data_IF_360164498797
#
_entry.id   IF_360164498797
#
_cell.length_a   1.000
_cell.length_b   1.000
_cell.length_c   1.000
_cell.angle_alpha   90.00
_cell.angle_beta   90.00
_cell.angle_gamma   90.00
#
_symmetry.space_group_name_H-M   'P 1'
#
loop_
_entity.id
_entity.type
_entity.pdbx_description
1 polymer ?
#
# COMPACT_ATOMS: atom_id res chain seq x y z
N UNK A 1 4.04 18.27 5.31
CA UNK A 1 3.70 17.70 4.49
C UNK A 1 2.75 18.15 3.40
N UNK A 2 3.00 18.13 2.45
CA UNK A 2 2.04 18.86 1.61
C UNK A 2 0.67 18.08 1.33
N UNK A 3 0.08 18.77 1.75
CA UNK A 3 -1.74 17.51 1.43
C UNK A 3 -1.69 17.57 0.03
N UNK A 4 -1.88 16.56 -0.42
CA UNK A 4 -2.37 15.75 -1.78
C UNK A 4 -3.91 16.19 -1.42
N UNK A 5 -4.49 16.98 -2.13
CA UNK A 5 -6.45 16.79 -2.10
C UNK A 5 -6.44 15.24 -3.45
N UNK A 6 -7.51 14.50 -2.38
CA UNK A 6 -7.37 13.36 -3.39
C UNK A 6 -8.20 13.51 -4.18
N UNK A 7 -9.50 15.12 -4.62
CA UNK A 7 -10.03 15.45 -5.54
C UNK A 7 -8.90 15.29 -6.75
N UNK A 8 -7.86 16.19 -6.50
CA UNK A 8 -7.62 16.52 -7.71
C UNK A 8 -6.85 15.59 -8.01
N UNK A 9 -6.06 14.88 -7.41
CA UNK A 9 -5.73 13.19 -8.06
C UNK A 9 -6.74 12.17 -8.85
N UNK A 10 -7.93 12.35 -8.48
CA UNK A 10 -8.84 11.89 -9.33
C UNK A 10 -9.22 12.58 -10.03
N UNK A 11 -9.01 13.84 -10.47
CA UNK A 11 -9.21 14.10 -11.91
C UNK A 11 -7.80 14.71 -12.56
N UNK A 12 -6.67 14.28 -12.50
CA UNK A 12 -5.59 14.31 -12.89
C UNK A 12 -5.64 13.29 -13.89
N UNK A 13 -6.32 12.39 -14.24
CA UNK A 13 -6.31 11.54 -15.49
C UNK A 13 -7.39 11.05 -15.50
N UNK A 14 -8.29 11.21 -16.97
CA UNK A 14 -9.42 11.06 -17.29
C UNK A 14 -9.77 9.46 -17.91
N UNK A 15 -8.79 8.75 -18.20
CA UNK A 15 -8.62 7.42 -18.85
C UNK A 15 -8.75 6.30 -17.19
N UNK A 16 -8.67 6.86 -16.26
CA UNK A 16 -8.48 6.27 -15.34
C UNK A 16 -9.63 6.80 -14.17
N UNK A 17 -10.00 7.63 -14.06
CA UNK A 17 -11.24 8.33 -13.46
C UNK A 17 -11.81 7.99 -12.85
N UNK A 18 -12.96 6.78 -13.38
CA UNK A 18 -13.29 6.13 -12.84
C UNK A 18 -12.99 4.98 -11.67
N UNK A 19 -11.85 4.66 -12.02
CA UNK A 19 -10.71 3.61 -10.70
C UNK A 19 -10.88 4.77 -10.10
N UNK A 20 -9.90 5.24 -10.12
CA UNK A 20 -9.51 6.90 -9.13
C UNK A 20 -11.10 7.61 -8.27
N UNK A 21 -12.15 7.46 -8.72
CA UNK A 21 -13.72 7.71 -8.07
C UNK A 21 -13.33 6.47 -7.20
N UNK A 22 -13.79 5.11 -7.53
CA UNK A 22 -13.32 3.85 -6.58
C UNK A 22 -12.65 3.83 -5.61
N UNK A 23 -11.05 4.30 -6.18
CA UNK A 23 -10.82 4.71 -4.46
C UNK A 23 -11.05 5.35 -4.14
N UNK A 24 -11.26 6.75 -4.00
CA UNK A 24 -12.21 7.63 -3.02
C UNK A 24 -13.12 7.35 -2.14
N UNK A 25 -13.98 6.63 -2.99
CA UNK A 25 -15.55 6.10 -2.61
C UNK A 25 -14.77 5.31 -1.56
N UNK A 26 -13.97 4.20 -1.78
CA UNK A 26 -13.61 3.13 -0.83
C UNK A 26 -12.92 4.15 0.75
N UNK A 27 -11.98 5.04 0.18
CA UNK A 27 -11.12 5.78 1.44
C UNK A 27 -12.00 6.59 2.37
N UNK A 28 -13.17 7.28 1.47
CA UNK A 28 -14.02 8.06 2.44
C UNK A 28 -14.75 7.22 3.29
N UNK A 29 -15.75 5.53 2.97
CA UNK A 29 -15.75 4.51 3.47
C UNK A 29 -15.29 4.20 4.58
N UNK A 30 -14.21 3.85 4.41
CA UNK A 30 -13.12 3.88 5.58
C UNK A 30 -12.99 5.04 6.49
N UNK A 31 -12.55 6.09 6.16
CA UNK A 31 -12.81 7.30 7.38
C UNK A 31 -14.64 7.34 7.78
N UNK A 32 -15.42 7.60 6.89
CA UNK A 32 -16.50 7.66 7.37
C UNK A 32 -16.88 6.49 8.87
N UNK A 33 -16.41 5.20 8.90
CA UNK A 33 -16.52 4.34 9.77
C UNK A 33 -15.04 4.26 10.87
N UNK A 34 -15.67 4.33 12.32
CA UNK A 34 -14.87 4.22 13.43
C UNK A 34 -13.97 3.16 13.13
N UNK A 35 -14.91 1.81 13.05
CA UNK A 35 -13.72 0.49 13.53
C UNK A 35 -13.00 0.33 12.26
N UNK A 36 -13.26 0.62 11.21
CA UNK A 36 -12.64 0.32 9.66
C UNK A 36 -11.32 1.53 9.63
N UNK A 37 -11.77 3.13 10.19
CA UNK A 37 -10.19 4.17 10.60
C UNK A 37 -9.37 3.80 11.17
N UNK A 38 -9.54 3.02 12.19
CA UNK A 38 -8.83 2.73 13.27
C UNK A 38 -8.32 1.33 12.91
N UNK A 39 -8.53 0.54 12.17
CA UNK A 39 -7.84 -0.51 11.98
C UNK A 39 -7.58 -0.73 10.51
N UNK A 40 -7.87 -0.30 9.58
CA UNK A 40 -7.36 -0.22 8.36
C UNK A 40 -6.55 0.59 8.27
N UNK A 41 -5.16 0.44 8.14
CA UNK A 41 -3.68 1.41 8.18
C UNK A 41 -3.65 1.13 6.41
N UNK A 42 -3.57 2.84 5.55
CA UNK A 42 -3.36 2.39 4.17
C UNK A 42 -1.70 2.31 4.32
N UNK A 43 -1.13 1.24 3.12
CA UNK A 43 0.26 0.80 2.56
C UNK A 43 0.13 1.22 1.12
N UNK A 44 1.58 0.42 0.96
CA UNK A 44 1.56 0.28 -0.76
C UNK A 44 1.79 1.29 -1.63
N UNK A 45 1.49 1.20 -2.78
CA UNK A 45 1.95 2.17 -3.97
C UNK A 45 0.72 2.90 -3.99
N UNK A 46 -0.83 3.21 -3.61
CA UNK A 46 -1.78 3.95 -3.72
C UNK A 46 -1.00 5.56 -2.66
N UNK A 47 -0.59 4.73 -1.36
CA UNK A 47 0.10 5.73 -0.39
C UNK A 47 0.91 6.40 -1.18
N UNK A 48 1.88 6.21 -1.57
CA UNK A 48 3.06 6.50 -2.55
C UNK A 48 2.48 7.60 -3.43
N UNK A 49 1.53 7.30 -4.58
CA UNK A 49 0.85 8.05 -5.38
C UNK A 49 -0.14 9.16 -4.38
N UNK A 50 -0.76 9.10 -3.56
CA UNK A 50 -1.62 9.98 -2.51
C UNK A 50 -0.63 11.18 -2.30
N UNK A 51 0.09 10.18 -1.55
CA UNK A 51 0.78 11.13 -0.44
C UNK A 51 2.59 11.77 -1.01
N UNK A 52 3.33 11.25 -1.75
CA UNK A 52 4.23 11.89 -2.75
C UNK A 52 3.95 11.97 -3.78
N UNK A 53 3.24 11.75 -4.47
CA UNK A 53 2.50 12.37 -5.60
C UNK A 53 3.92 11.19 -6.63
N UNK A 54 4.11 9.84 -6.20
CA UNK A 54 4.57 8.88 -7.44
C UNK A 54 3.64 8.90 -8.80
N UNK A 55 4.58 8.79 -9.67
CA UNK A 55 4.37 8.64 -11.26
C UNK A 55 3.90 7.20 -11.82
N UNK A 56 4.21 6.59 -11.04
CA UNK A 56 4.15 5.16 -10.93
C UNK A 56 2.59 4.81 -10.94
N UNK A 57 1.69 4.40 -12.05
CA UNK A 57 0.43 3.53 -11.65
C UNK A 57 0.38 2.56 -10.67
N UNK A 58 -0.69 2.30 -10.03
CA UNK A 58 -1.07 1.15 -9.32
C UNK A 58 -2.60 0.32 -9.10
N UNK A 59 -2.73 -0.21 -9.02
CA UNK A 59 -4.19 -0.56 -9.35
C UNK A 59 -4.92 -1.60 -8.19
N UNK A 60 -4.03 -1.72 -7.22
CA UNK A 60 -4.19 -2.29 -6.01
C UNK A 60 -3.86 -1.32 -4.96
N UNK A 61 -4.83 -1.67 -3.59
CA UNK A 61 -5.11 -0.55 -2.63
C UNK A 61 -4.33 -1.91 -1.12
N UNK A 62 -3.39 -1.29 -0.42
CA UNK A 62 -2.69 -1.96 0.13
C UNK A 62 -3.42 -1.65 1.65
N UNK A 63 -3.93 -2.54 2.45
CA UNK A 63 -4.40 -2.03 4.43
C UNK A 63 -3.44 -3.30 5.08
N UNK A 64 -2.72 -2.52 6.25
CA UNK A 64 -2.27 -3.70 7.45
C UNK A 64 -3.54 -3.00 8.29
N UNK A 65 -3.13 -4.49 9.72
CA UNK A 65 -3.74 -4.44 10.87
C UNK A 65 -2.91 -4.98 12.22
N UNK A 66 -2.79 -4.69 12.73
CA UNK A 66 -2.03 -5.13 14.29
C UNK A 66 -2.93 -6.28 14.83
N UNK A 67 -4.72 -6.00 14.14
CA UNK A 67 -5.32 -7.35 15.06
C UNK A 67 -4.72 -8.41 14.53
N UNK A 68 -5.02 -9.58 15.39
CA UNK A 68 -4.57 -11.01 15.28
C UNK A 68 -5.25 -11.66 14.25
N UNK A 69 -5.34 -12.58 13.42
CA UNK A 69 -6.25 -13.68 12.98
C UNK A 69 -6.95 -13.76 13.81
N UNK A 70 -6.79 -14.32 15.03
CA UNK A 70 -7.93 -15.16 15.96
C UNK A 70 -9.32 -14.31 16.58
N UNK A 71 -8.65 -12.81 16.64
CA UNK A 71 -9.54 -11.64 16.89
C UNK A 71 -10.31 -10.53 15.86
N UNK A 72 -9.61 -11.10 14.67
CA UNK A 72 -10.92 -10.86 13.51
C UNK A 72 -12.09 -11.58 12.95
N UNK A 73 -12.95 -10.72 13.33
CA UNK A 73 -14.20 -10.87 12.46
C UNK A 73 -14.36 -10.58 11.13
N UNK A 74 -14.31 -11.69 9.90
CA UNK A 74 -14.43 -11.61 8.92
C UNK A 74 -15.55 -11.07 8.47
N UNK A 75 -16.84 -11.60 9.13
CA UNK A 75 -18.33 -11.39 8.73
C UNK A 75 -18.55 -10.02 9.27
N UNK A 76 -18.49 -9.39 10.37
CA UNK A 76 -18.66 -7.96 10.90
C UNK A 76 -17.83 -7.32 10.42
N UNK A 77 -16.82 -7.38 9.92
CA UNK A 77 -15.58 -6.68 9.05
C UNK A 77 -16.65 -6.46 7.69
N UNK A 78 -16.25 -7.60 6.73
CA UNK A 78 -17.51 -7.18 6.25
C UNK A 78 -18.91 -6.41 5.87
N UNK A 79 -19.22 -6.67 6.98
CA UNK A 79 -20.98 -5.69 6.56
C UNK A 79 -20.49 -4.34 7.01
N UNK A 80 -19.83 -4.09 7.86
CA UNK A 80 -19.39 -2.45 8.23
C UNK A 80 -19.07 -1.98 7.13
N UNK A 81 -17.85 -2.61 6.00
CA UNK A 81 -17.22 -2.21 5.12
C UNK A 81 -18.34 -2.11 3.79
N UNK A 82 -19.60 -3.07 3.40
CA UNK A 82 -20.57 -3.08 2.53
C UNK A 82 -21.58 -1.84 2.83
N UNK A 83 -22.17 -1.50 4.45
CA UNK A 83 -22.51 -0.61 5.37
C UNK A 83 -22.03 0.61 4.57
N UNK A 84 -21.05 1.05 4.89
CA UNK A 84 -20.49 2.21 4.74
C UNK A 84 -19.75 2.53 3.37
N UNK A 85 -19.65 1.46 2.38
CA UNK A 85 -20.05 2.39 0.87
C UNK A 85 -21.41 2.18 0.47
N UNK A 86 -22.30 1.58 0.78
CA UNK A 86 -23.69 2.07 0.50
C UNK A 86 -23.82 3.32 1.04
N UNK A 87 -23.69 4.13 2.16
CA UNK A 87 -24.08 5.45 2.21
C UNK A 87 -23.06 6.27 1.72
N UNK A 88 -21.59 6.11 1.69
CA UNK A 88 -20.38 6.94 0.70
C UNK A 88 -21.25 7.04 -0.50
N UNK A 89 -21.50 6.02 -1.29
CA UNK A 89 -21.91 6.23 -3.16
C UNK A 89 -23.00 7.23 -3.11
N UNK A 90 -23.65 7.34 -2.08
CA UNK A 90 -24.47 8.81 -1.90
C UNK A 90 -24.49 10.17 -1.89
N UNK A 91 -23.35 9.69 -1.11
CA UNK A 91 -22.82 11.19 -0.71
C UNK A 91 -21.72 12.02 -1.11
N UNK A 92 -21.03 11.13 -1.94
CA UNK A 92 -19.77 11.61 -3.06
C UNK A 92 -20.40 12.26 -4.22
N UNK A 93 -21.59 11.59 -4.72
CA UNK A 93 -22.66 12.17 -5.85
C UNK A 93 -21.83 11.89 -7.36
N UNK A 94 -20.85 10.58 -7.09
CA UNK A 94 -20.08 10.52 -8.59
C UNK A 94 -20.64 9.91 -9.86
N UNK A 95 -21.86 9.74 -9.50
CA UNK A 95 -22.52 9.18 -9.96
C UNK A 95 -22.48 6.95 -10.72
N UNK A 96 -21.14 6.93 -9.84
CA UNK A 96 -20.44 5.72 -9.52
C UNK A 96 -21.24 5.05 -8.16
N UNK A 97 -21.41 3.24 -8.29
CA UNK A 97 -21.54 2.68 -7.35
C UNK A 97 -20.71 1.63 -7.15
N UNK A 98 -20.34 1.41 -5.89
CA UNK A 98 -19.00 0.57 -5.28
C UNK A 98 -20.27 -0.35 -4.41
N UNK A 99 -19.44 -1.93 -4.79
CA UNK A 99 -20.05 -3.02 -3.73
C UNK A 99 -18.80 -3.83 -3.71
N UNK A 100 -18.83 -4.63 -2.27
CA UNK A 100 -17.83 -5.38 -2.44
C UNK A 100 -18.47 -6.85 -2.79
N UNK A 101 -17.48 -7.49 -3.43
CA UNK A 101 -17.87 -8.58 -4.44
C UNK A 101 -17.45 -10.15 -3.92
N UNK A 102 -16.45 -9.94 -3.38
CA UNK A 102 -15.96 -10.92 -2.47
C UNK A 102 -14.74 -10.58 -1.45
N UNK A 103 -14.81 -11.19 0.06
CA UNK A 103 -13.61 -11.23 0.98
C UNK A 103 -13.23 -12.54 1.53
N UNK A 104 -11.78 -12.71 1.23
CA UNK A 104 -11.17 -13.95 0.97
C UNK A 104 -10.08 -13.83 1.47
N UNK A 105 -10.10 -14.66 3.05
CA UNK A 105 -8.58 -15.10 3.75
C UNK A 105 -7.74 -15.76 2.54
N UNK A 106 -6.40 -15.69 2.83
CA UNK A 106 -4.93 -16.21 1.73
C UNK A 106 -4.09 -16.30 2.74
N UNK A 107 -3.54 -17.28 3.12
CA UNK A 107 -3.53 -18.59 3.01
C UNK A 107 -4.95 -18.83 3.53
N UNK A 108 -5.95 -20.13 3.02
CA UNK A 108 -7.30 -20.45 3.58
C UNK A 108 -7.19 -20.98 4.97
N UNK A 109 -6.44 -20.99 5.93
CA UNK A 109 -6.03 -22.00 6.54
C UNK A 109 -6.03 -20.79 8.10
N UNK A 110 -6.16 -20.83 9.14
CA UNK A 110 -6.56 -20.12 10.90
C UNK A 110 -4.95 -20.31 11.44
N UNK A 111 -3.93 -21.12 10.51
CA UNK A 111 -2.76 -21.22 11.16
C UNK A 111 -1.72 -20.42 10.35
N UNK A 112 -2.14 -19.32 9.47
CA UNK A 112 -1.45 -18.48 8.60
C UNK A 112 -0.75 -17.04 9.51
N UNK A 113 0.83 -17.17 9.49
CA UNK A 113 1.22 -16.35 10.81
C UNK A 113 0.91 -14.76 10.25
N UNK A 114 0.58 -14.98 9.24
CA UNK A 114 0.40 -13.01 8.63
C UNK A 114 -0.60 -13.34 7.07
N UNK A 115 -1.64 -13.77 7.70
CA UNK A 115 -3.27 -13.85 6.66
C UNK A 115 -3.48 -12.45 5.96
N UNK A 116 -4.02 -12.34 4.69
CA UNK A 116 -3.90 -11.13 3.88
C UNK A 116 -5.73 -11.79 3.48
N UNK A 117 -6.52 -10.39 4.08
CA UNK A 117 -7.80 -10.49 2.68
C UNK A 117 -7.70 -10.09 1.89
N UNK A 118 -8.01 -10.78 0.85
CA UNK A 118 -8.20 -10.49 -0.21
C UNK A 118 -9.53 -10.07 -0.82
N UNK A 119 -9.35 -8.75 -0.40
CA UNK A 119 -10.99 -7.89 -0.44
C UNK A 119 -11.56 -7.83 -2.14
N UNK A 120 -12.29 -7.53 -2.87
CA UNK A 120 -12.47 -7.34 -3.96
C UNK A 120 -13.98 -6.37 -4.26
N UNK A 121 -13.62 -4.70 -4.65
CA UNK A 121 -14.89 -3.74 -4.39
C UNK A 121 -15.09 -3.77 -5.63
N UNK A 122 -15.91 -4.16 -6.45
CA UNK A 122 -16.73 -3.92 -7.81
C UNK A 122 -16.95 -2.29 -7.91
N UNK A 123 -16.83 -1.94 -9.03
CA UNK A 123 -17.41 -0.39 -9.45
C UNK A 123 -17.99 -0.40 -10.74
N UNK A 124 -18.97 0.46 -10.84
CA UNK A 124 -19.58 0.91 -12.07
C UNK A 124 -20.39 1.78 -11.92
N UNK A 125 -20.81 2.89 -13.66
CA UNK A 125 -21.47 3.79 -13.54
C UNK A 125 -23.17 3.59 -13.29
N UNK A 126 -23.66 4.24 -12.26
CA UNK A 126 -25.09 3.80 -12.33
C UNK A 126 -25.81 3.93 -13.48
N UNK A 127 -26.89 3.06 -13.31
CA UNK A 127 -28.16 2.97 -14.61
C UNK A 127 -27.03 2.12 -16.11
N UNK A 128 -26.01 1.80 -15.73
CA UNK A 128 -24.86 1.01 -17.06
C UNK A 128 -25.51 -0.32 -16.85
N UNK A 129 -25.23 -1.19 -18.18
CA UNK A 129 -25.68 -2.90 -18.06
C UNK A 129 -24.33 -3.59 -17.03
N UNK A 130 -23.21 -2.25 -16.90
CA UNK A 130 -22.27 -3.35 -15.84
C UNK A 130 -22.32 -3.03 -14.51
N UNK A 131 -23.47 -1.96 -14.30
CA UNK A 131 -23.93 -1.67 -12.79
C UNK A 131 -24.27 -2.87 -13.06
N UNK A 132 -25.65 -3.25 -13.48
CA UNK A 132 -26.70 -4.48 -13.28
C UNK A 132 -25.53 -5.60 -12.98
N UNK A 133 -25.02 -6.08 -13.81
CA UNK A 133 -23.54 -6.85 -13.13
C UNK A 133 -23.27 -6.91 -11.82
N UNK A 134 -23.01 -5.10 -11.21
CA UNK A 134 -22.06 -5.34 -10.31
C UNK A 134 -23.10 -5.82 -8.84
N UNK A 135 -24.86 -5.69 -9.38
CA UNK A 135 -25.39 -5.22 -8.22
C UNK A 135 -25.63 -7.19 -7.78
N UNK A 136 -25.43 -7.88 -9.32
CA UNK A 136 -25.37 -9.35 -9.43
C UNK A 136 -24.11 -10.14 -8.27
N UNK A 137 -23.61 -9.71 -8.06
CA UNK A 137 -22.20 -9.71 -7.89
C UNK A 137 -20.79 -10.54 -8.91
N UNK A 138 -21.10 -9.49 -10.02
CA UNK A 138 -20.10 -10.29 -11.22
C UNK A 138 -19.59 -9.13 -11.92
N UNK A 139 -19.37 -8.00 -10.99
CA UNK A 139 -19.05 -6.74 -11.65
C UNK A 139 -17.41 -7.02 -12.70
N UNK A 140 -17.48 -6.52 -13.61
CA UNK A 140 -16.29 -6.21 -14.49
C UNK A 140 -15.08 -5.61 -14.17
N UNK A 141 -15.19 -4.43 -13.37
CA UNK A 141 -14.21 -3.85 -12.90
C UNK A 141 -14.36 -3.38 -11.38
N UNK A 142 -13.21 -3.89 -11.13
CA UNK A 142 -12.93 -4.30 -9.88
C UNK A 142 -11.70 -3.17 -9.25
N UNK A 143 -11.72 -2.89 -7.78
CA UNK A 143 -10.51 -2.71 -7.01
C UNK A 143 -10.12 -3.60 -5.65
N UNK A 144 -8.73 -4.49 -6.54
CA UNK A 144 -8.06 -5.18 -5.30
C UNK A 144 -7.56 -4.66 -4.35
N UNK A 145 -7.77 -4.81 -3.11
CA UNK A 145 -7.94 -4.86 -1.69
C UNK A 145 -6.62 -5.95 -1.03
N UNK A 146 -6.05 -5.78 -0.64
CA UNK A 146 -4.78 -6.72 0.41
C UNK A 146 -4.93 -6.63 1.52
N UNK A 147 -5.87 -6.54 2.34
CA UNK A 147 -6.32 -6.14 4.11
C UNK A 147 -5.19 -7.36 4.67
N UNK A 148 -3.84 -7.19 5.26
CA UNK A 148 -2.98 -7.41 6.10
C UNK A 148 -3.22 -8.13 7.59
N UNK A 149 -3.11 -8.97 7.68
CA UNK A 149 -3.46 -9.10 9.24
C UNK A 149 -1.78 -9.52 9.74
N UNK A 150 -2.20 -9.25 11.34
CA UNK A 150 -0.80 -9.82 12.37
C UNK A 150 0.50 -8.99 11.88
N UNK A 151 0.31 -7.63 11.26
CA UNK A 151 1.41 -6.55 10.68
C UNK A 151 1.50 -5.85 12.13
N UNK A 152 2.48 -6.23 12.67
CA UNK A 152 2.46 -4.60 13.45
C UNK A 152 2.91 -3.37 12.92
N UNK A 153 2.35 -2.45 13.38
CA UNK A 153 2.46 -0.92 12.74
C UNK A 153 2.58 -0.18 14.08
N UNK A 154 3.25 0.83 14.07
CA UNK A 154 4.11 1.19 15.17
C UNK A 154 4.09 3.14 14.61
N UNK A 155 4.21 3.46 13.52
CA UNK A 155 4.21 4.68 13.55
C UNK A 155 3.34 4.94 11.96
N UNK A 156 2.14 5.67 12.60
CA UNK A 156 1.17 5.93 11.29
C UNK A 156 0.96 7.55 11.46
N UNK A 157 0.64 7.72 10.11
CA UNK A 157 0.57 9.23 9.60
C UNK A 157 -1.33 9.43 9.25
N UNK A 158 -1.46 10.37 9.26
CA UNK A 158 -2.97 10.55 9.12
C UNK A 158 -2.79 11.30 7.59
N UNK A 159 -4.00 10.41 6.51
CA UNK A 159 -3.71 11.49 5.38
C UNK A 159 -5.35 11.56 5.05
N UNK A 160 -5.67 13.21 4.76
CA UNK A 160 -6.88 14.11 5.01
C UNK A 160 -7.54 13.83 3.28
N UNK A 161 -8.61 13.83 3.86
CA UNK A 161 -9.63 13.30 2.54
C UNK A 161 -10.10 14.75 1.61
N UNK A 162 -10.01 15.55 2.42
CA UNK A 162 -10.55 17.37 2.38
C UNK A 162 -11.73 17.67 2.27
N UNK A 163 -12.43 16.81 3.02
CA UNK A 163 -13.83 16.65 3.53
C UNK A 163 -14.05 16.91 5.10
N UNK A 164 -12.70 17.17 5.87
CA UNK A 164 -12.62 17.28 7.62
C UNK A 164 -12.16 15.60 7.84
N UNK A 165 -12.83 14.45 6.80
CA UNK A 165 -12.41 13.22 7.16
C UNK A 165 -10.59 12.87 6.78
N UNK A 166 -10.87 11.70 7.47
CA UNK A 166 -8.86 11.26 7.57
C UNK A 166 -8.59 9.37 7.54
N UNK A 167 -7.81 9.45 7.50
CA UNK A 167 -7.83 7.74 6.99
C UNK A 167 -6.51 7.48 7.89
N UNK A 168 -6.33 6.06 8.51
CA UNK A 168 -4.72 5.95 9.16
C UNK A 168 -3.62 5.67 8.00
N UNK A 169 -2.45 5.92 7.64
CA UNK A 169 -1.74 5.57 6.58
C UNK A 169 -0.13 4.98 7.16
N UNK A 170 0.45 4.34 6.62
CA UNK A 170 1.70 4.25 7.17
C UNK A 170 2.99 5.57 6.96
N UNK A 171 3.29 5.74 7.96
CA UNK A 171 4.28 7.07 8.02
C UNK A 171 5.24 6.69 6.79
N UNK A 172 6.00 7.62 6.38
CA UNK A 172 7.41 7.75 5.75
C UNK A 172 8.42 6.66 6.46
N UNK A 173 8.75 6.68 7.55
CA UNK A 173 9.40 5.70 8.19
C UNK A 173 8.92 4.49 8.18
N UNK A 174 7.67 3.86 8.42
CA UNK A 174 6.83 2.72 8.44
C UNK A 174 6.99 2.03 7.27
N UNK A 175 6.72 2.92 6.63
CA UNK A 175 6.62 2.53 4.56
C UNK A 175 8.02 2.36 4.15
N UNK A 176 9.28 3.11 4.38
CA UNK A 176 10.53 2.49 3.86
C UNK A 176 11.13 1.31 4.64
N UNK A 177 10.59 1.65 6.03
CA UNK A 177 11.31 0.02 6.91
C UNK A 177 10.63 -0.98 6.25
N UNK A 178 9.37 -1.62 5.74
CA UNK A 178 8.28 -2.31 5.17
C UNK A 178 9.10 -2.60 3.59
N UNK A 179 9.56 -1.53 3.13
CA UNK A 179 10.16 -1.97 1.73
C UNK A 179 11.49 -2.52 1.59
N UNK A 180 12.12 -2.19 2.81
CA UNK A 180 13.70 -2.61 3.12
C UNK A 180 13.17 -4.30 3.24
N UNK A 181 12.50 -4.43 4.21
CA UNK A 181 12.30 -5.37 5.13
C UNK A 181 11.61 -6.67 3.75
N UNK A 182 10.66 -5.92 2.92
CA UNK A 182 9.99 -6.67 1.49
C UNK A 182 11.11 -7.60 0.42
N UNK A 183 12.36 -6.71 0.22
CA UNK A 183 13.33 -6.42 -0.55
C UNK A 183 13.96 -7.82 -0.12
N UNK A 184 14.38 -7.42 1.34
CA UNK A 184 15.34 -8.71 1.48
C UNK A 184 14.76 -9.62 2.15
N UNK A 185 13.68 -9.90 1.94
CA UNK A 185 12.56 -11.22 1.72
C UNK A 185 12.52 -12.01 1.15
N UNK A 186 12.58 -11.16 -0.10
CA UNK A 186 12.18 -11.73 -1.20
C UNK A 186 13.10 -13.30 -2.20
N UNK A 187 14.30 -13.25 -1.20
CA UNK A 187 14.81 -14.45 -1.49
C UNK A 187 14.35 -15.81 -0.68
N UNK A 188 14.08 -15.66 0.54
CA UNK A 188 13.39 -16.61 1.76
C UNK A 188 12.08 -17.39 0.94
N UNK A 189 10.89 -16.33 -0.02
CA UNK A 189 10.01 -16.69 -0.12
C UNK A 189 9.58 -16.82 -1.93
N UNK A 190 11.03 -16.63 -2.14
CA UNK A 190 11.12 -16.53 -3.58
C UNK A 190 10.41 -15.93 -4.63
N UNK A 191 10.62 -14.76 -4.27
CA UNK A 191 9.51 -13.73 -5.27
C UNK A 191 10.38 -12.76 -5.77
N UNK A 192 10.35 -11.72 -6.97
CA UNK A 192 10.62 -10.57 -7.16
C UNK A 192 9.87 -9.63 -7.03
N UNK A 193 10.79 -8.13 -6.73
CA UNK A 193 10.45 -6.88 -6.14
C UNK A 193 10.48 -6.22 -6.43
N UNK A 194 10.44 -5.68 -8.17
CA UNK A 194 10.81 -5.09 -8.82
C UNK A 194 10.39 -3.54 -8.69
N UNK A 195 9.37 -3.32 -7.89
CA UNK A 195 8.70 -2.08 -8.22
C UNK A 195 9.57 -1.17 -6.51
N UNK A 196 9.66 -2.14 -5.74
CA UNK A 196 10.39 -1.47 -4.74
C UNK A 196 11.45 -0.35 -4.79
N UNK A 197 12.52 -0.96 -5.43
CA UNK A 197 13.73 -0.44 -5.75
C UNK A 197 13.24 1.07 -6.14
N UNK A 198 12.31 1.29 -7.41
CA UNK A 198 12.19 2.50 -7.90
C UNK A 198 11.64 3.64 -6.48
N UNK A 199 10.58 2.59 -6.01
CA UNK A 199 9.60 3.29 -4.89
C UNK A 199 10.44 4.04 -3.65
N UNK A 200 11.82 3.43 -3.09
CA UNK A 200 12.44 3.99 -2.38
C UNK A 200 13.15 4.73 -2.91
N UNK A 201 13.86 4.70 -4.30
CA UNK A 201 14.64 5.56 -4.86
C UNK A 201 14.30 7.16 -4.96
N UNK A 202 12.42 6.83 -5.44
CA UNK A 202 11.74 8.40 -5.76
C UNK A 202 11.48 8.77 -4.04
N UNK A 203 10.93 8.07 -2.91
CA UNK A 203 11.21 8.70 -1.83
C UNK A 203 12.31 8.95 -1.30
N UNK A 204 13.17 8.62 -1.14
CA UNK A 204 15.20 9.32 -0.99
C UNK A 204 15.04 10.34 -2.09
N UNK A 205 14.52 10.08 -3.14
CA UNK A 205 15.47 11.76 -4.07
C UNK A 205 14.23 12.61 -3.58
N UNK A 206 13.38 12.60 -3.56
CA UNK A 206 12.30 13.87 -2.70
C UNK A 206 11.86 14.45 -1.14
N UNK A 207 12.80 13.61 -0.97
CA UNK A 207 12.49 13.97 0.74
C UNK A 207 14.25 14.38 1.78
N UNK A 208 14.32 14.81 2.74
CA UNK A 208 15.33 15.71 3.11
C UNK A 208 16.12 14.04 4.54
N UNK A 209 15.36 13.04 4.09
CA UNK A 209 15.92 11.83 4.65
C UNK A 209 17.42 11.38 4.46
N UNK A 210 17.87 11.70 3.63
CA UNK A 210 19.42 11.16 3.48
C UNK A 210 20.21 11.91 4.88
N UNK A 211 20.15 12.44 5.06
CA UNK A 211 20.28 13.70 6.49
C UNK A 211 20.42 13.51 7.80
N UNK A 212 18.81 13.30 7.20
CA UNK A 212 18.08 13.23 8.85
C UNK A 212 18.51 11.34 9.57
N UNK A 213 19.21 11.92 10.93
CA UNK A 213 19.89 10.98 11.65
C UNK A 213 19.10 10.15 12.72
N UNK A 214 17.55 11.31 13.44
CA UNK A 214 16.81 10.72 14.22
C UNK A 214 16.08 9.78 13.17
N UNK A 215 15.38 10.21 11.93
CA UNK A 215 14.63 9.61 11.28
C UNK A 215 15.43 8.29 10.64
N UNK A 216 16.72 7.94 10.32
CA UNK A 216 17.11 6.96 10.28
C UNK A 216 17.18 5.86 11.25
N UNK A 217 17.57 6.34 12.14
CA UNK A 217 17.31 5.88 13.33
C UNK A 217 16.11 5.14 13.38
N UNK A 218 14.96 5.59 13.31
CA UNK A 218 14.02 5.04 13.21
C UNK A 218 13.13 3.92 12.16
N UNK A 219 13.47 4.34 11.04
CA UNK A 219 13.67 3.34 9.88
C UNK A 219 14.45 2.02 9.95
N UNK A 220 15.90 2.30 11.05
CA UNK A 220 16.46 0.93 11.08
C UNK A 220 15.78 0.42 12.13
N UNK A 221 15.01 0.74 13.09
CA UNK A 221 14.64 0.06 14.67
C UNK A 221 13.24 -0.09 13.81
N UNK A 222 12.63 0.07 13.36
CA UNK A 222 11.16 -0.25 12.80
C UNK A 222 11.65 -1.85 12.09
N UNK A 223 12.77 -1.38 10.95
CA UNK A 223 13.44 -2.83 9.67
C UNK A 223 13.79 -3.83 10.65
N UNK A 224 14.52 -3.23 11.68
CA UNK A 224 15.15 -4.60 12.88
C UNK A 224 14.01 -5.47 13.09
N UNK A 225 12.60 -4.54 14.04
CA UNK A 225 11.89 -5.38 14.23
C UNK A 225 10.86 -6.37 14.08
N UNK A 226 10.28 -5.29 12.38
CA UNK A 226 9.79 -6.06 11.42
C UNK A 226 10.24 -7.59 10.50
N UNK A 227 12.00 -7.33 9.93
CA UNK A 227 12.53 -8.39 9.62
C UNK A 227 12.79 -9.55 11.08
N UNK A 228 12.64 -9.29 12.18
CA UNK A 228 12.76 -10.03 13.22
C UNK A 228 11.50 -11.18 13.42
N UNK A 229 10.22 -10.29 13.34
CA UNK A 229 8.91 -10.74 13.23
C UNK A 229 8.70 -12.03 12.22
N UNK A 230 9.29 -11.28 11.17
CA UNK A 230 9.54 -12.36 10.05
C UNK A 230 10.71 -13.58 9.85
N UNK A 231 11.39 -13.66 10.96
CA UNK A 231 12.72 -14.15 11.53
C UNK A 231 13.79 -14.52 10.46
N UNK A 232 14.16 -13.25 9.79
CA UNK A 232 14.82 -12.46 8.40
C UNK A 232 16.03 -11.82 10.02
N UNK A 233 17.58 -12.34 9.80
CA UNK A 233 17.93 -11.44 10.51
C UNK A 233 18.91 -10.97 9.34
N UNK A 234 19.37 -9.41 9.34
CA UNK A 234 19.86 -8.80 8.83
C UNK A 234 20.62 -7.84 9.04
N UNK A 235 21.84 -7.61 8.28
CA UNK A 235 23.01 -6.60 8.76
C UNK A 235 22.94 -5.47 7.58
N UNK A 236 24.25 -4.52 7.70
CA UNK A 236 24.41 -3.73 7.16
C UNK A 236 25.09 -3.56 5.36
N UNK A 237 25.36 -4.95 5.44
CA UNK A 237 25.55 -5.29 4.43
C UNK A 237 24.27 -6.34 3.44
N UNK A 238 22.79 -6.69 4.02
CA UNK A 238 22.16 -7.54 3.48
C UNK A 238 21.94 -7.19 1.73
N UNK A 239 21.37 -5.80 1.45
CA UNK A 239 21.60 -5.07 0.50
C UNK A 239 22.68 -5.61 -0.42
N UNK A 240 23.76 -5.64 -0.34
CA UNK A 240 24.95 -6.01 -0.90
C UNK A 240 24.73 -7.52 -1.40
N UNK A 241 23.89 -8.18 -1.16
CA UNK A 241 23.46 -9.83 -1.57
C UNK A 241 23.41 -9.77 -2.82
N UNK A 242 24.38 -10.27 -4.10
CA UNK A 242 24.14 -10.15 -5.12
C UNK A 242 22.52 -10.60 -6.06
N UNK A 243 21.92 -11.23 -4.84
CA UNK A 243 20.02 -12.28 -5.20
C UNK A 243 19.40 -11.38 -4.98
N UNK A 244 20.12 -10.56 -3.60
CA UNK A 244 19.00 -9.28 -3.47
C UNK A 244 18.87 -8.66 -5.03
N UNK A 245 19.91 -7.87 -5.07
CA UNK A 245 20.24 -7.33 -6.73
C UNK A 245 19.77 -7.74 -7.59
N UNK A 246 20.12 -8.98 -8.06
CA UNK A 246 19.40 -9.96 -9.33
C UNK A 246 17.39 -9.94 -9.14
N UNK A 247 17.41 -10.02 -8.11
CA UNK A 247 15.76 -10.41 -7.85
C UNK A 247 15.25 -9.13 -7.90
N UNK A 248 15.67 -8.22 -7.06
CA UNK A 248 14.93 -6.84 -7.69
C UNK A 248 15.39 -6.06 -8.98
N UNK A 249 16.57 -6.51 -10.53
CA UNK A 249 16.53 -6.11 -11.31
C UNK A 249 15.64 -6.89 -12.37
N UNK A 250 14.84 -8.50 -11.55
CA UNK A 250 14.12 -8.79 -12.61
C UNK A 250 13.11 -8.24 -12.64
N UNK A 251 13.09 -8.04 -14.22
CA UNK A 251 11.66 -7.45 -14.96
C UNK A 251 11.18 -6.16 -14.39
N UNK A 252 12.68 -5.39 -13.56
CA UNK A 252 11.97 -4.00 -13.60
C UNK A 252 12.29 -3.36 -14.87
N UNK A 253 12.24 -3.15 -15.68
CA UNK A 253 12.32 -3.02 -17.07
C UNK A 253 10.56 -2.48 -17.65
N UNK A 254 10.10 -3.57 -17.55
CA UNK A 254 8.42 -3.90 -17.63
C UNK A 254 7.68 -2.82 -16.26
N UNK A 255 8.37 -1.79 -15.60
CA UNK A 255 7.43 -0.61 -15.19
C UNK A 255 7.54 0.52 -15.64
N UNK A 256 8.73 0.89 -17.19
CA UNK A 256 8.33 1.92 -17.85
C UNK A 256 6.59 1.97 -18.69
N UNK A 257 6.15 0.58 -18.65
CA UNK A 257 4.65 1.16 -18.96
C UNK A 257 3.77 1.44 -18.29
N UNK A 258 4.18 1.31 -16.32
CA UNK A 258 3.96 1.70 -15.21
C UNK A 258 4.04 2.97 -14.62
N UNK A 259 4.48 3.85 -15.55
CA UNK A 259 5.60 5.32 -14.80
C UNK A 259 4.98 6.03 -16.02
N UNK A 260 4.65 7.72 -15.58
CA UNK A 260 5.37 8.93 -16.28
C UNK A 260 6.43 9.37 -16.45
N UNK A 261 6.89 9.20 -17.31
CA UNK A 261 7.69 9.66 -17.63
C UNK A 261 9.32 8.19 -17.85
N UNK A 262 10.20 8.97 -17.97
CA UNK A 262 11.41 8.10 -18.01
C UNK A 262 11.79 6.48 -16.83
N UNK A 263 11.83 5.36 -17.08
CA UNK A 263 12.27 4.66 -16.25
C UNK A 263 14.09 5.03 -16.21
N UNK A 264 14.49 5.36 -14.76
CA UNK A 264 15.73 5.42 -14.84
C UNK A 264 16.86 3.81 -14.69
N UNK A 265 17.97 4.78 -14.96
CA UNK A 265 18.52 3.26 -14.98
C UNK A 265 19.01 2.19 -14.01
N UNK A 266 18.30 0.92 -13.57
CA UNK A 266 18.64 -0.12 -12.54
C UNK A 266 19.50 -0.16 -11.58
N UNK A 267 20.44 -0.14 -12.34
CA UNK A 267 21.81 -0.07 -11.33
C UNK A 267 22.48 1.15 -10.96
N UNK A 268 21.76 2.60 -11.56
CA UNK A 268 21.82 4.22 -10.77
C UNK A 268 20.83 3.85 -9.65
N UNK A 269 19.56 3.44 -9.83
CA UNK A 269 18.52 3.72 -8.43
C UNK A 269 18.90 2.66 -7.24
N UNK A 270 19.22 1.53 -8.04
CA UNK A 270 19.85 0.62 -6.46
C UNK A 270 20.90 0.83 -6.24
N UNK A 271 22.01 1.36 -6.37
CA UNK A 271 23.22 1.90 -6.19
C UNK A 271 22.87 3.36 -4.72
N UNK A 272 22.05 4.09 -5.05
CA UNK A 272 21.56 4.98 -4.17
C UNK A 272 20.65 4.34 -2.88
N UNK A 273 19.82 3.40 -3.47
CA UNK A 273 18.96 2.73 -1.94
C UNK A 273 19.80 1.99 -1.38
N UNK A 274 20.81 1.53 -2.08
CA UNK A 274 21.66 0.31 -1.36
C UNK A 274 22.81 1.23 -0.12
N UNK A 275 23.34 2.25 -0.67
CA UNK A 275 24.06 3.63 -0.04
C UNK A 275 23.15 4.20 0.97
N UNK A 276 21.55 4.35 1.22
CA UNK A 276 21.17 4.74 2.14
C UNK A 276 20.86 3.64 2.87
N UNK A 277 20.70 2.64 2.60
CA UNK A 277 20.68 1.74 3.58
C UNK A 277 21.90 1.21 4.47
N UNK A 278 23.11 1.27 4.02
CA UNK A 278 24.15 1.32 4.39
C UNK A 278 24.37 2.30 5.59
N UNK A 279 23.84 3.72 5.13
CA UNK A 279 24.20 4.86 6.07
C UNK A 279 23.15 4.97 6.91
N UNK A 280 22.16 3.96 7.37
CA UNK A 280 21.58 3.83 8.46
C UNK A 280 22.10 3.47 9.61
N UNK A 281 21.85 3.96 11.25
CA UNK A 281 23.14 3.86 12.11
C UNK A 281 23.11 2.58 12.93
N UNK A 282 23.37 1.61 11.69
CA UNK A 282 23.23 0.03 12.26
C UNK A 282 24.60 -0.25 13.70
N UNK A 283 24.07 -1.26 14.72
CA UNK A 283 24.91 -1.63 15.61
C UNK A 283 25.89 -1.55 15.22
N UNK A 284 27.48 -1.04 16.08
CA UNK A 284 28.52 -1.71 15.62
C UNK A 284 29.29 -2.69 15.97
N UNK A 285 29.42 -4.05 15.20
CA UNK A 285 30.32 -5.27 15.45
C UNK A 285 31.38 -5.43 16.67
#
# INVERSE_FOLDING_TARGET
MQTSDIREWVNQNPDDQQFRRAIHTILAAIAGTPVLQATMIMKGGVLLALSYRSTRYTKDIDFSTAIRRPDFDPVNFRRYLEDSLSDTVESLDYGLDCRVQSCIQQPRNDDATFPTFKIRIGYAAKGTPAHRRLQAGTAPQVVDIDYSLNEPVEETDLFELGDGSAIRTYSLVEMVAEKFRALLQQEARNRIRRQDIFDLHYVLSDHPLRDDAPTKRRILDRLLEKSRIRGLTIDRLAMSNPEIRRRSKARYHELASEIEGDLPPFDAVYDVVEAFYRSLPWPRD
#
